data_IF_565632606934
#
_entry.id   IF_565632606934
#
_cell.length_a   1.000
_cell.length_b   1.000
_cell.length_c   1.000
_cell.angle_alpha   90.00
_cell.angle_beta   90.00
_cell.angle_gamma   90.00
#
_symmetry.space_group_name_H-M   'P 1'
#
loop_
_entity.id
_entity.type
_entity.pdbx_description
1 polymer ?
#
# COMPACT_ATOMS: atom_id res chain seq x y z
N UNK A 1 -1.96 10.58 2.33
CA UNK A 1 -1.23 9.40 1.77
C UNK A 1 -1.38 9.43 0.13
N UNK A 2 -0.79 9.69 -1.13
CA UNK A 2 -0.62 9.91 -1.81
C UNK A 2 -1.62 9.06 -3.21
N UNK A 3 -1.77 9.92 -3.81
CA UNK A 3 -3.01 9.01 -5.07
C UNK A 3 -1.80 7.80 -5.62
N UNK A 4 -1.02 7.64 -6.07
CA UNK A 4 -0.26 6.94 -6.21
C UNK A 4 0.41 5.43 -5.30
N UNK A 5 0.25 6.29 -3.84
CA UNK A 5 -0.04 4.84 -2.54
C UNK A 5 -0.91 4.24 -2.20
N UNK A 6 -2.15 5.01 -2.66
CA UNK A 6 -3.28 4.57 -2.60
C UNK A 6 -3.54 3.62 -3.59
N UNK A 7 -3.48 3.67 -5.01
CA UNK A 7 -3.37 2.61 -6.15
C UNK A 7 -2.74 1.48 -5.78
N UNK A 8 -1.81 1.60 -5.37
CA UNK A 8 -0.48 0.83 -4.66
C UNK A 8 -1.05 -0.41 -3.73
N UNK A 9 -1.78 0.41 -3.09
CA UNK A 9 -2.32 -0.20 -1.97
C UNK A 9 -3.31 -1.09 -2.44
N UNK A 10 -4.25 -1.03 -3.47
CA UNK A 10 -5.49 -1.23 -3.82
C UNK A 10 -4.87 -2.66 -4.80
N UNK A 11 -3.88 -2.51 -5.36
CA UNK A 11 -3.21 -3.78 -6.46
C UNK A 11 -2.70 -4.61 -5.19
N UNK A 12 -1.92 -4.37 -4.49
CA UNK A 12 -1.49 -4.98 -3.56
C UNK A 12 -2.09 -5.77 -2.72
N UNK A 13 -4.19 -5.53 -2.94
CA UNK A 13 -4.82 -6.26 -1.60
C UNK A 13 -5.71 -6.89 -2.80
N UNK A 14 -5.06 -6.92 -4.58
CA UNK A 14 -5.60 -8.08 -5.45
C UNK A 14 -5.06 -8.82 -5.57
N UNK A 15 -5.07 -10.70 -5.24
CA UNK A 15 -4.41 -11.52 -5.30
C UNK A 15 -5.32 -12.97 -5.99
N UNK A 16 -4.54 -13.69 -6.70
CA UNK A 16 -5.15 -14.74 -7.09
C UNK A 16 -6.30 -15.21 -6.48
N UNK A 17 -6.38 -15.25 -5.24
CA UNK A 17 -7.56 -15.97 -4.44
C UNK A 17 -8.04 -14.85 -3.34
N UNK A 18 -7.81 -13.74 -3.94
CA UNK A 18 -8.55 -12.15 -3.14
C UNK A 18 -9.27 -11.47 -4.04
N UNK A 19 -10.87 -11.41 -4.09
CA UNK A 19 -11.46 -10.70 -5.25
C UNK A 19 -12.05 -9.48 -4.41
N UNK A 20 -12.09 -8.76 -3.81
CA UNK A 20 -12.63 -7.61 -2.67
C UNK A 20 -13.14 -6.99 -3.60
N UNK A 21 -14.56 -6.43 -3.19
CA UNK A 21 -15.21 -5.29 -3.06
C UNK A 21 -14.90 -3.91 -3.18
N UNK A 22 -15.40 -2.76 -3.76
CA UNK A 22 -14.61 -1.57 -3.36
C UNK A 22 -15.13 -1.37 -2.11
N UNK A 23 -16.19 -1.69 -1.23
CA UNK A 23 -16.66 -1.67 0.46
C UNK A 23 -15.71 -2.13 1.62
N UNK A 24 -14.93 -3.25 0.70
CA UNK A 24 -14.47 -4.29 1.43
C UNK A 24 -12.39 -3.82 1.62
N UNK A 25 -12.54 -2.95 0.12
CA UNK A 25 -11.18 -2.19 0.31
C UNK A 25 -10.67 -1.01 0.92
N UNK A 26 -12.71 -0.29 1.00
CA UNK A 26 -12.00 0.98 1.86
C UNK A 26 -12.21 0.43 3.14
N UNK A 27 -12.77 -0.64 3.93
CA UNK A 27 -12.71 -1.37 5.05
C UNK A 27 -11.36 -1.26 5.47
N UNK A 28 -10.50 -1.86 4.37
CA UNK A 28 -9.64 -2.95 4.91
C UNK A 28 -8.28 -1.67 4.95
N UNK A 29 -8.69 -0.66 3.95
CA UNK A 29 -7.25 0.38 3.76
C UNK A 29 -7.29 1.81 4.67
N UNK A 30 -8.69 1.71 5.32
CA UNK A 30 -8.98 2.60 6.01
C UNK A 30 -9.44 4.10 5.18
N UNK A 31 -9.62 3.97 3.89
CA UNK A 31 -9.66 5.74 2.76
C UNK A 31 -11.39 5.13 3.21
N UNK A 32 -11.56 6.83 2.47
CA UNK A 32 -13.26 6.64 1.82
C UNK A 32 -13.48 5.56 1.00
N UNK A 33 -14.99 5.38 0.54
CA UNK A 33 -15.08 4.80 -0.51
C UNK A 33 -15.14 5.33 -1.73
N UNK A 34 -15.63 6.79 -1.79
CA UNK A 34 -15.40 8.10 -2.80
C UNK A 34 -13.68 7.57 -3.44
N UNK A 35 -12.90 7.59 -2.94
CA UNK A 35 -11.02 7.62 -3.08
C UNK A 35 -10.97 6.36 -3.84
N UNK A 36 -11.49 5.15 -3.16
CA UNK A 36 -11.60 3.55 -3.89
C UNK A 36 -11.86 3.99 -5.14
N UNK A 37 -13.47 4.48 -5.35
CA UNK A 37 -13.96 3.80 -6.37
C UNK A 37 -13.19 4.93 -7.84
N UNK A 38 -12.53 6.16 -7.24
CA UNK A 38 -11.73 7.19 -8.14
C UNK A 38 -10.24 6.04 -8.68
N UNK A 39 -9.64 5.32 -7.59
CA UNK A 39 -8.54 4.87 -7.94
C UNK A 39 -9.31 3.69 -8.82
N UNK A 40 -10.14 2.77 -8.32
CA UNK A 40 -10.84 1.72 -9.47
C UNK A 40 -10.94 1.81 -10.59
N UNK A 41 -10.95 3.31 -11.12
CA UNK A 41 -11.92 3.55 -12.36
C UNK A 41 -10.48 4.10 -13.25
N UNK A 42 -9.63 4.72 -12.68
CA UNK A 42 -8.21 4.98 -13.03
C UNK A 42 -7.78 3.82 -13.38
N UNK A 43 -7.28 2.70 -12.56
CA UNK A 43 -6.85 1.40 -12.98
C UNK A 43 -7.58 0.53 -13.90
N UNK A 44 -8.31 0.54 -14.02
CA UNK A 44 -9.25 -0.17 -14.99
C UNK A 44 -9.28 0.71 -16.21
N UNK A 45 -8.68 2.49 -16.42
CA UNK A 45 -8.64 2.83 -17.84
C UNK A 45 -7.00 2.07 -18.06
N UNK A 46 -6.07 1.97 -16.92
CA UNK A 46 -5.08 1.65 -17.56
C UNK A 46 -4.70 0.06 -17.88
N UNK A 47 -6.09 -0.43 -17.60
CA UNK A 47 -6.04 -1.80 -17.94
C UNK A 47 -4.97 -2.68 -17.19
N UNK A 48 -4.93 -2.13 -15.77
CA UNK A 48 -4.41 -2.82 -14.95
C UNK A 48 -5.51 -3.89 -13.82
N UNK A 49 -6.91 -3.39 -13.63
CA UNK A 49 -7.81 -4.37 -13.52
C UNK A 49 -9.23 -4.61 -13.99
N UNK A 50 -9.78 -5.44 -13.75
CA UNK A 50 -11.05 -5.89 -14.23
C UNK A 50 -12.07 -6.01 -12.95
N UNK A 51 -13.48 -5.86 -13.97
CA UNK A 51 -14.79 -6.28 -13.00
C UNK A 51 -14.92 -7.81 -12.68
N UNK A 52 -15.63 -8.39 -11.95
CA UNK A 52 -15.64 -9.37 -11.91
C UNK A 52 -17.42 -9.02 -11.30
N UNK A 53 -18.05 -9.99 -11.91
CA UNK A 53 -19.44 -9.80 -11.12
C UNK A 53 -19.72 -11.04 -10.52
N UNK A 54 -20.03 -11.55 -9.76
CA UNK A 54 -20.95 -12.67 -9.10
C UNK A 54 -22.17 -12.58 -8.34
N UNK A 55 -22.93 -13.37 -8.50
CA UNK A 55 -24.01 -13.70 -7.66
C UNK A 55 -24.11 -13.95 -6.06
N UNK A 56 -24.18 -13.04 -5.13
CA UNK A 56 -24.12 -13.50 -3.70
C UNK A 56 -25.32 -14.23 -2.96
N UNK A 57 -25.12 -14.88 -1.67
CA UNK A 57 -26.20 -15.96 -1.28
C UNK A 57 -27.66 -15.44 -1.70
N UNK A 58 -28.18 -13.88 -1.71
CA UNK A 58 -29.40 -13.21 -2.08
C UNK A 58 -29.70 -12.90 -2.98
N UNK A 59 -28.70 -14.04 -4.00
CA UNK A 59 -28.68 -13.40 -5.68
C UNK A 59 -28.77 -12.46 -6.19
N UNK A 60 -28.17 -11.21 -5.54
CA UNK A 60 -28.14 -10.18 -6.21
C UNK A 60 -26.70 -10.02 -6.61
N UNK A 61 -26.14 -9.04 -7.59
CA UNK A 61 -25.16 -9.04 -8.25
C UNK A 61 -24.41 -8.27 -7.46
N UNK A 62 -22.87 -8.42 -7.37
CA UNK A 62 -21.61 -7.83 -7.00
C UNK A 62 -20.62 -7.66 -7.58
N UNK A 63 -20.17 -6.88 -7.68
CA UNK A 63 -18.84 -6.80 -8.14
C UNK A 63 -17.84 -6.80 -7.43
N UNK A 64 -16.38 -6.93 -7.25
CA UNK A 64 -15.25 -7.56 -7.32
C UNK A 64 -14.17 -7.27 -8.28
N UNK A 65 -12.98 -6.86 -7.71
CA UNK A 65 -11.66 -6.84 -9.14
C UNK A 65 -11.10 -7.96 -8.80
N UNK A 66 -10.45 -7.98 -10.21
CA UNK A 66 -9.25 -9.06 -10.19
C UNK A 66 -7.98 -7.97 -11.43
N UNK A 67 -6.83 -8.59 -10.91
CA UNK A 67 -5.65 -7.94 -11.45
C UNK A 67 -5.90 -8.63 -13.29
N UNK A 68 -5.42 -8.04 -13.82
CA UNK A 68 -4.57 -8.16 -15.62
C UNK A 68 -3.49 -8.76 -15.57
N UNK A 69 -2.91 -9.41 -16.55
CA UNK A 69 -1.68 -9.78 -16.79
C UNK A 69 -1.10 -8.28 -16.61
N UNK A 70 -1.27 -7.39 -17.14
CA UNK A 70 -0.44 -6.13 -17.00
C UNK A 70 -0.53 -5.96 -15.85
N UNK A 71 -1.83 -5.68 -14.74
CA UNK A 71 -1.78 -5.52 -13.63
C UNK A 71 -0.86 -6.25 -12.47
N UNK A 72 -0.30 -7.61 -12.63
CA UNK A 72 0.26 -8.05 -12.18
C UNK A 72 1.68 -7.60 -12.02
N UNK A 73 2.17 -7.26 -13.73
CA UNK A 73 3.10 -6.83 -14.35
C UNK A 73 3.68 -5.72 -13.50
N UNK A 74 2.30 -4.68 -13.22
CA UNK A 74 2.84 -3.02 -12.53
C UNK A 74 2.74 -3.40 -10.98
N UNK A 75 2.21 -4.30 -10.26
CA UNK A 75 2.49 -4.37 -9.14
C UNK A 75 3.69 -5.16 -8.66
N UNK A 76 4.23 -5.61 -9.81
CA UNK A 76 5.64 -6.40 -8.94
C UNK A 76 5.91 -5.14 -9.49
N UNK A 77 6.34 -4.26 -10.42
CA UNK A 77 7.38 -2.78 -10.71
C UNK A 77 6.95 -1.96 -9.21
N UNK A 78 5.88 -2.13 -8.87
CA UNK A 78 6.34 -0.98 -8.23
C UNK A 78 6.18 -1.38 -6.30
N UNK A 79 6.46 -3.17 -6.77
CA UNK A 79 6.64 -3.27 -5.25
C UNK A 79 8.10 -3.12 -5.49
N UNK A 80 8.43 -3.30 -6.09
CA UNK A 80 10.36 -3.21 -6.06
C UNK A 80 10.21 -1.82 -5.57
N UNK A 81 10.27 -0.46 -6.60
CA UNK A 81 10.23 0.31 -5.83
C UNK A 81 9.66 1.01 -5.00
N UNK A 82 8.99 1.02 -4.25
CA UNK A 82 8.38 0.88 -2.46
C UNK A 82 9.10 -0.43 -1.89
N UNK A 83 9.37 -0.82 -1.65
CA UNK A 83 11.01 -1.66 -1.50
C UNK A 83 11.69 -0.71 -0.90
N UNK A 84 12.33 -0.47 -2.42
CA UNK A 84 13.23 0.47 -2.16
C UNK A 84 13.04 2.09 -1.59
N UNK A 85 12.02 2.68 -1.87
CA UNK A 85 11.68 3.60 -0.73
C UNK A 85 11.99 3.23 0.60
N UNK A 86 10.94 2.36 0.87
CA UNK A 86 11.44 2.08 2.13
C UNK A 86 12.65 1.50 2.59
N UNK A 87 13.46 1.05 1.91
CA UNK A 87 14.63 0.79 2.63
C UNK A 87 15.42 1.88 2.87
N UNK A 88 15.42 3.07 2.09
CA UNK A 88 15.88 3.93 2.29
C UNK A 88 15.70 4.83 3.38
N UNK A 89 14.34 4.94 3.63
CA UNK A 89 14.00 5.50 4.97
C UNK A 89 14.03 4.57 6.38
N UNK A 90 14.43 3.54 6.35
CA UNK A 90 14.84 2.44 6.98
C UNK A 90 16.18 2.99 7.50
N UNK A 91 17.11 2.77 6.25
CA UNK A 91 18.44 3.52 6.43
C UNK A 91 18.48 4.79 7.24
N UNK A 92 18.06 5.72 6.90
CA UNK A 92 17.89 7.18 7.42
C UNK A 92 17.81 6.91 9.04
N UNK A 93 16.66 6.15 9.63
CA UNK A 93 16.34 5.90 10.61
C UNK A 93 17.12 5.65 11.54
N UNK A 94 17.89 4.28 10.67
CA UNK A 94 18.66 3.50 11.75
C UNK A 94 19.91 4.77 11.86
N UNK A 95 20.48 5.53 10.94
CA UNK A 95 21.75 6.67 10.99
C UNK A 95 21.27 7.89 12.31
N UNK A 96 19.70 7.60 11.87
CA UNK A 96 19.16 8.77 13.27
C UNK A 96 19.19 8.33 14.94
N UNK A 97 18.82 6.93 14.15
CA UNK A 97 18.96 6.45 15.92
C UNK A 97 20.36 6.30 16.35
N UNK A 98 21.21 6.11 15.63
CA UNK A 98 22.76 5.67 15.88
C UNK A 98 23.23 6.96 16.30
N UNK A 99 23.31 8.12 15.63
CA UNK A 99 23.45 9.47 16.06
C UNK A 99 22.91 9.68 17.20
N UNK A 100 21.50 9.77 17.93
CA UNK A 100 20.69 9.71 19.09
C UNK A 100 21.85 9.44 20.06
N UNK A 101 22.26 8.24 19.83
CA UNK A 101 23.01 7.32 20.84
C UNK A 101 24.29 7.89 21.13
N UNK A 102 24.73 8.02 20.32
CA UNK A 102 26.25 8.94 19.99
C UNK A 102 26.10 10.36 21.70
N UNK A 103 25.17 10.79 21.05
CA UNK A 103 24.67 12.11 21.92
C UNK A 103 24.20 11.93 22.99
N UNK A 104 24.03 10.82 23.43
CA UNK A 104 23.26 10.47 25.09
C UNK A 104 24.02 9.66 25.33
N UNK A 105 25.60 9.40 24.61
CA UNK A 105 26.67 8.90 25.63
C UNK A 105 27.48 10.15 25.96
N UNK A 106 27.79 10.78 24.62
CA UNK A 106 28.66 11.79 25.51
C UNK A 106 28.32 12.77 26.26
N UNK A 107 26.96 13.12 26.34
CA UNK A 107 26.21 13.96 27.50
C UNK A 107 26.12 12.89 29.11
N UNK A 108 26.36 11.51 28.92
CA UNK A 108 26.80 10.84 30.01
C UNK A 108 28.05 10.83 30.74
N UNK A 109 28.90 10.85 29.76
CA UNK A 109 30.58 10.93 29.86
C UNK A 109 30.50 12.83 30.45
N UNK A 110 30.01 13.59 29.75
CA UNK A 110 30.18 14.63 30.65
C UNK A 110 29.73 14.72 32.15
N UNK A 111 28.77 14.12 32.14
CA UNK A 111 28.10 14.04 33.71
C UNK A 111 28.67 13.24 34.54
N UNK A 112 29.53 12.23 33.82
CA UNK A 112 30.55 11.34 34.74
C UNK A 112 31.56 11.72 34.81
N UNK A 113 32.01 13.21 34.13
CA UNK A 113 33.13 13.91 34.56
C UNK A 113 32.99 15.36 35.41
N UNK A 114 31.68 15.49 35.82
CA UNK A 114 31.09 16.58 36.67
C UNK A 114 31.34 15.39 38.16
#
# INVERSE_FOLDING_TARGET
MSKKQNKFQILQSLGQDSCPTQRQLANNLGISLGKVNYCIKSLIEKGLIKVNNFRNSKNKIQYSYLLTPKGIEEKAKLTLEFIRIKTQEYDALEQEIENLKKEKEAESVDEGLL
#
